data_IF_042514007235
#
_entry.id   IF_042514007235
#
_cell.length_a   1.000
_cell.length_b   1.000
_cell.length_c   1.000
_cell.angle_alpha   90.00
_cell.angle_beta   90.00
_cell.angle_gamma   90.00
#
_symmetry.space_group_name_H-M   'P 1'
#
loop_
_entity.id
_entity.type
_entity.pdbx_description
1 polymer ?
#
# COMPACT_ATOMS: atom_id res chain seq x y z
N UNK A 1 -18.47 -8.33 23.34
CA UNK A 1 -17.23 -7.88 22.54
C UNK A 1 -16.62 -8.41 21.67
N UNK A 2 -17.24 -7.52 20.56
CA UNK A 2 -16.74 -7.50 18.97
C UNK A 2 -15.56 -7.55 18.46
N UNK A 3 -15.04 -8.13 17.36
CA UNK A 3 -13.84 -7.37 16.73
C UNK A 3 -13.84 -5.85 16.05
N UNK A 4 -12.94 -5.31 15.96
CA UNK A 4 -12.51 -4.49 15.30
C UNK A 4 -12.19 -4.70 13.83
N UNK A 5 -12.60 -4.08 12.78
CA UNK A 5 -12.86 -3.85 11.61
C UNK A 5 -11.55 -2.38 11.33
N UNK A 6 -10.56 -2.17 11.19
CA UNK A 6 -10.24 -0.90 11.35
C UNK A 6 -9.65 -0.40 9.40
N UNK A 7 -10.84 0.24 8.90
CA UNK A 7 -11.28 1.11 8.05
C UNK A 7 -9.81 2.01 7.46
N UNK A 8 -8.37 1.77 7.40
CA UNK A 8 -7.67 2.97 6.55
C UNK A 8 -7.64 3.52 5.34
N UNK A 9 -8.41 2.37 4.37
CA UNK A 9 -8.64 2.57 2.98
C UNK A 9 -9.59 3.81 2.89
N UNK A 10 -10.08 4.59 1.77
CA UNK A 10 -10.75 5.24 1.17
C UNK A 10 -12.09 4.14 0.81
N UNK A 11 -11.97 3.65 0.47
CA UNK A 11 -12.97 2.18 -0.21
C UNK A 11 -13.65 2.18 1.17
N UNK A 12 -14.91 1.45 0.44
CA UNK A 12 -16.16 0.53 1.44
C UNK A 12 -15.26 -0.76 1.64
N UNK A 13 -15.38 -0.79 3.05
CA UNK A 13 -15.47 -2.56 3.47
C UNK A 13 -16.04 -3.69 2.62
N UNK A 14 -15.30 -4.49 2.33
CA UNK A 14 -16.14 -5.75 1.44
C UNK A 14 -17.26 -6.47 2.00
N UNK A 15 -17.83 -6.31 1.31
CA UNK A 15 -19.46 -6.98 1.33
C UNK A 15 -19.69 -7.93 2.62
N UNK A 16 -18.25 -9.03 2.85
CA UNK A 16 -18.66 -9.78 3.84
C UNK A 16 -17.72 -8.88 5.33
N UNK A 17 -17.23 -7.78 4.79
CA UNK A 17 -17.08 -7.24 6.18
C UNK A 17 -18.39 -6.56 7.14
N UNK A 18 -19.52 -5.98 5.64
CA UNK A 18 -20.59 -4.68 6.18
C UNK A 18 -21.16 -5.39 6.58
N UNK A 19 -21.64 -7.14 5.98
CA UNK A 19 -22.61 -7.87 6.56
C UNK A 19 -22.32 -8.60 7.72
N UNK A 20 -20.78 -8.61 8.02
CA UNK A 20 -20.50 -9.03 9.62
C UNK A 20 -20.90 -7.92 10.50
N UNK A 21 -20.67 -6.47 10.17
CA UNK A 21 -20.99 -5.66 11.04
C UNK A 21 -22.62 -5.65 11.31
N UNK A 22 -23.39 -5.74 10.33
CA UNK A 22 -25.11 -5.59 10.68
C UNK A 22 -25.23 -7.06 11.23
N UNK A 23 -24.34 -8.41 11.35
CA UNK A 23 -24.76 -9.13 12.35
C UNK A 23 -24.24 -9.26 13.90
N UNK A 24 -23.33 -7.93 14.10
CA UNK A 24 -23.16 -7.27 15.29
C UNK A 24 -21.81 -8.19 15.34
N UNK A 25 -20.92 -8.97 14.69
CA UNK A 25 -19.62 -9.97 14.82
C UNK A 25 -18.64 -8.90 15.06
N UNK A 26 -18.97 -7.69 14.22
CA UNK A 26 -17.77 -6.78 14.29
C UNK A 26 -18.36 -5.34 14.41
N UNK A 27 -17.20 -4.18 14.25
CA UNK A 27 -17.08 -2.58 14.37
C UNK A 27 -16.36 -2.16 13.62
N UNK A 28 -17.20 -1.56 12.55
CA UNK A 28 -16.16 -1.18 11.20
C UNK A 28 -16.03 0.62 12.50
N UNK A 29 -14.22 0.78 12.37
CA UNK A 29 -13.80 1.88 12.88
C UNK A 29 -13.00 2.28 11.90
N UNK A 30 -13.07 3.89 11.38
CA UNK A 30 -12.29 4.43 10.59
C UNK A 30 -10.93 4.90 11.59
N UNK A 31 -9.83 4.82 10.86
CA UNK A 31 -8.38 4.93 11.49
C UNK A 31 -8.26 5.73 12.37
N UNK A 32 -8.16 6.95 12.09
CA UNK A 32 -8.48 8.26 13.07
C UNK A 32 -9.37 7.96 14.17
N UNK A 33 -10.45 7.37 14.53
CA UNK A 33 -11.21 7.64 15.48
C UNK A 33 -10.89 6.07 16.33
N UNK A 34 -9.76 5.48 16.65
CA UNK A 34 -9.98 4.57 17.01
C UNK A 34 -8.91 4.90 18.18
N UNK A 35 -9.35 4.48 19.63
CA UNK A 35 -8.98 5.02 20.75
C UNK A 35 -8.71 3.80 21.27
N UNK A 36 -8.01 3.85 22.24
CA UNK A 36 -7.18 2.77 23.43
C UNK A 36 -8.93 2.28 24.32
N UNK A 37 -9.48 3.21 24.91
CA UNK A 37 -10.58 2.30 25.27
C UNK A 37 -11.89 1.43 24.19
N UNK A 38 -11.72 1.68 23.55
CA UNK A 38 -12.01 1.00 21.88
C UNK A 38 -11.20 -0.40 22.15
N UNK A 39 -9.96 -0.37 21.76
CA UNK A 39 -9.20 -1.55 21.61
C UNK A 39 -9.44 -2.81 22.85
N UNK A 40 -9.58 -1.66 24.30
CA UNK A 40 -9.36 -2.43 25.58
C UNK A 40 -11.18 -3.30 25.67
N UNK A 41 -11.93 -2.56 25.19
CA UNK A 41 -13.57 -3.13 24.91
C UNK A 41 -13.53 -4.12 24.06
N UNK A 42 -12.75 -4.40 22.93
CA UNK A 42 -13.04 -5.54 21.73
C UNK A 42 -11.99 -6.52 22.29
N UNK A 43 -12.41 -7.94 21.61
CA UNK A 43 -11.64 -8.92 21.90
C UNK A 43 -10.62 -9.25 20.60
N UNK A 44 -10.79 -8.25 19.31
CA UNK A 44 -10.46 -8.70 18.06
C UNK A 44 -10.29 -7.47 17.18
N UNK A 45 -9.15 -7.75 16.56
CA UNK A 45 -8.96 -6.08 15.88
C UNK A 45 -8.45 -7.15 14.42
N UNK A 46 -8.26 -6.21 13.17
CA UNK A 46 -8.50 -6.85 11.89
C UNK A 46 -7.76 -5.70 11.58
N UNK A 47 -6.33 -5.79 10.65
CA UNK A 47 -6.21 -4.39 10.36
C UNK A 47 -5.63 -4.61 8.35
N UNK A 48 -5.51 -4.20 7.45
CA UNK A 48 -5.21 -4.19 6.46
C UNK A 48 -4.21 -3.60 5.72
N UNK A 49 -3.69 -4.11 4.69
CA UNK A 49 -2.43 -3.24 3.81
C UNK A 49 -2.21 -2.12 4.00
N UNK A 50 -3.30 -0.93 3.47
CA UNK A 50 -3.34 0.01 3.81
C UNK A 50 -3.32 0.89 5.04
N UNK A 51 -2.88 -0.32 6.43
CA UNK A 51 -2.51 0.65 7.33
C UNK A 51 -1.99 1.85 7.59
N UNK A 52 -2.07 3.10 8.39
CA UNK A 52 -1.60 4.10 8.71
C UNK A 52 -0.46 3.72 10.02
N UNK A 53 0.70 3.18 9.56
CA UNK A 53 1.91 2.75 10.13
C UNK A 53 2.12 3.65 11.46
N UNK A 54 2.14 4.74 10.93
CA UNK A 54 2.83 5.67 11.68
C UNK A 54 1.64 6.37 13.04
N UNK A 55 0.35 6.38 12.47
CA UNK A 55 -0.51 6.80 13.54
C UNK A 55 -0.40 5.97 14.64
N UNK A 56 0.23 4.06 13.93
CA UNK A 56 -0.13 3.10 15.18
C UNK A 56 0.98 3.10 15.95
N UNK A 57 1.75 3.70 15.53
CA UNK A 57 3.19 3.96 16.35
C UNK A 57 2.41 4.56 17.71
N UNK A 58 1.73 5.59 17.82
CA UNK A 58 1.76 6.39 18.88
C UNK A 58 0.47 5.49 19.48
N UNK A 59 0.18 4.36 18.95
CA UNK A 59 -0.75 3.55 19.29
C UNK A 59 -0.38 2.20 20.45
N UNK A 60 0.48 2.30 20.13
CA UNK A 60 1.90 0.92 20.78
C UNK A 60 1.23 0.63 21.99
N UNK A 61 1.12 1.09 23.13
CA UNK A 61 1.04 1.03 24.69
C UNK A 61 -0.41 0.58 24.83
N UNK A 62 -1.71 1.26 23.66
CA UNK A 62 -2.64 0.82 23.92
C UNK A 62 -2.76 -0.35 23.20
N UNK A 63 -2.01 -0.70 22.22
CA UNK A 63 -2.02 -1.82 21.43
C UNK A 63 -1.61 -3.10 22.16
N UNK A 64 -0.73 -2.90 23.14
CA UNK A 64 0.45 -4.03 24.16
C UNK A 64 -0.64 -4.31 25.16
N UNK A 65 -1.48 -3.10 25.76
CA UNK A 65 -2.61 -3.30 26.66
C UNK A 65 -3.36 -4.05 26.19
N UNK A 66 -4.19 -4.09 24.87
CA UNK A 66 -5.29 -5.09 24.20
C UNK A 66 -4.32 -6.06 23.91
N UNK A 67 -3.70 -6.53 23.92
CA UNK A 67 -2.58 -7.89 23.74
C UNK A 67 -2.65 -8.38 25.15
N UNK A 68 -2.00 -7.87 25.82
CA UNK A 68 -1.93 -8.10 27.46
C UNK A 68 -3.02 -8.81 27.89
N UNK A 69 -4.27 -7.98 27.61
CA UNK A 69 -5.86 -8.67 28.19
C UNK A 69 -6.31 -10.01 27.39
N UNK A 70 -5.28 -9.98 26.65
CA UNK A 70 -5.75 -11.65 25.71
C UNK A 70 -6.39 -11.33 24.10
N UNK A 71 -6.46 -9.87 23.93
CA UNK A 71 -6.75 -9.27 22.33
C UNK A 71 -5.98 -10.16 21.42
N UNK A 72 -6.60 -10.49 20.45
CA UNK A 72 -6.26 -11.43 19.12
C UNK A 72 -6.42 -10.34 18.34
N UNK A 73 -5.36 -9.85 17.79
CA UNK A 73 -4.88 -8.96 16.22
C UNK A 73 -4.30 -9.95 15.03
N UNK A 74 -5.59 -9.62 13.89
CA UNK A 74 -5.11 -10.30 12.12
C UNK A 74 -4.70 -8.84 11.62
N UNK A 75 -3.37 -9.31 11.26
CA UNK A 75 -2.47 -8.31 10.76
C UNK A 75 -2.44 -8.90 9.01
N UNK A 76 -2.69 -7.75 7.86
CA UNK A 76 -2.30 -8.23 7.03
C UNK A 76 -1.30 -6.85 6.70
N UNK A 77 -0.40 -6.93 5.79
CA UNK A 77 0.41 -6.24 4.84
C UNK A 77 1.92 -6.22 5.54
N UNK A 78 2.79 -5.37 5.02
CA UNK A 78 4.46 -5.35 5.29
C UNK A 78 4.12 -4.41 6.69
N UNK A 79 4.81 -5.45 7.56
CA UNK A 79 5.20 -4.63 9.03
C UNK A 79 5.93 -3.42 8.60
N UNK A 80 6.17 -2.63 8.27
CA UNK A 80 7.25 -1.34 8.51
C UNK A 80 7.86 -0.61 9.35
N UNK A 81 6.56 -1.08 10.38
CA UNK A 81 7.44 -0.16 11.79
C UNK A 81 6.73 -1.21 13.00
N UNK A 82 7.63 -1.91 13.71
CA UNK A 82 7.44 -2.78 14.23
C UNK A 82 6.56 -2.69 15.65
N UNK A 83 5.32 -2.75 15.65
CA UNK A 83 4.13 -2.27 16.50
C UNK A 83 4.14 -2.72 18.17
N UNK A 84 4.48 -3.63 18.20
CA UNK A 84 4.26 -4.67 19.13
C UNK A 84 6.09 -5.07 19.51
N UNK A 85 6.83 -5.35 20.53
CA UNK A 85 7.67 -5.75 20.73
C UNK A 85 8.12 -7.73 20.60
N UNK A 86 9.28 -7.42 19.71
CA UNK A 86 9.41 -8.69 19.43
C UNK A 86 8.88 -8.91 18.30
N UNK A 87 8.28 -7.79 17.56
CA UNK A 87 8.19 -7.94 15.60
C UNK A 87 9.53 -6.95 15.13
N UNK A 88 8.88 -7.65 14.06
CA UNK A 88 10.28 -7.12 12.91
C UNK A 88 10.00 -6.73 12.02
N UNK A 89 10.74 -5.81 11.06
CA UNK A 89 10.53 -4.82 9.87
C UNK A 89 10.24 -6.01 8.77
N UNK A 90 9.25 -6.52 7.97
CA UNK A 90 9.25 -6.58 7.03
C UNK A 90 10.61 -7.07 5.90
N UNK A 91 10.90 -8.06 5.20
CA UNK A 91 11.59 -8.34 4.85
C UNK A 91 11.10 -9.13 2.72
N UNK A 92 11.30 -8.48 1.80
CA UNK A 92 11.13 -8.95 0.94
C UNK A 92 12.14 -10.28 0.36
N UNK A 93 11.89 -11.28 -0.42
CA UNK A 93 13.10 -12.54 -1.10
C UNK A 93 13.97 -11.49 -2.02
N UNK A 94 14.93 -11.67 -1.54
CA UNK A 94 15.69 -10.64 -2.68
C UNK A 94 15.75 -11.30 -3.98
N UNK A 95 15.67 -10.60 -5.19
CA UNK A 95 15.66 -11.02 -6.50
C UNK A 95 15.11 -12.06 -6.60
N UNK A 96 13.39 -12.46 -6.30
CA UNK A 96 12.24 -13.21 -6.40
C UNK A 96 12.33 -13.81 -8.01
N UNK A 97 12.09 -15.48 -8.30
CA UNK A 97 11.47 -15.45 -9.43
C UNK A 97 10.68 -16.38 -9.09
N UNK A 98 9.89 -16.79 -10.43
CA UNK A 98 8.18 -17.07 -10.06
C UNK A 98 8.09 -18.71 -8.76
N UNK A 99 8.97 -19.20 -9.05
CA UNK A 99 8.91 -20.51 -7.99
C UNK A 99 9.09 -20.14 -6.93
N UNK A 100 9.72 -18.87 -6.65
CA UNK A 100 9.72 -18.47 -4.73
C UNK A 100 8.64 -18.07 -4.28
N UNK A 101 7.35 -17.71 -5.50
CA UNK A 101 6.05 -17.43 -4.85
C UNK A 101 5.17 -18.88 -4.49
N UNK A 102 5.67 -19.90 -5.25
CA UNK A 102 5.05 -20.70 -4.74
C UNK A 102 4.13 -21.09 -3.20
N UNK A 103 2.72 -21.63 -3.17
CA UNK A 103 2.57 -21.13 -1.66
C UNK A 103 2.06 -22.77 -1.28
N UNK A 104 3.26 -23.19 -0.19
CA UNK A 104 3.05 -24.28 0.47
C UNK A 104 2.87 -23.89 2.09
N UNK A 105 1.67 -25.31 3.19
CA UNK A 105 1.69 -25.04 3.94
C UNK A 105 3.11 -25.60 4.76
N UNK A 106 3.08 -24.96 6.23
CA UNK A 106 4.57 -25.57 7.29
C UNK A 106 3.74 -26.05 8.26
N UNK A 107 2.91 -25.59 8.78
CA UNK A 107 1.98 -26.00 9.94
C UNK A 107 0.54 -25.97 9.39
N UNK A 108 -0.21 -26.82 9.59
CA UNK A 108 -1.73 -26.65 9.68
C UNK A 108 -2.48 -25.82 10.39
N UNK A 109 -3.40 -25.32 9.94
CA UNK A 109 -4.16 -23.97 10.54
C UNK A 109 -5.41 -24.08 10.56
N UNK A 110 -6.47 -24.08 11.34
CA UNK A 110 -7.84 -24.05 11.29
C UNK A 110 -8.24 -22.73 10.07
N UNK A 111 -7.35 -21.64 10.00
CA UNK A 111 -8.14 -20.99 9.40
C UNK A 111 -7.96 -21.12 7.60
N UNK A 112 -7.05 -22.15 7.43
CA UNK A 112 -6.64 -22.55 5.96
C UNK A 112 -7.32 -23.96 5.99
N UNK A 113 -7.97 -24.60 6.82
CA UNK A 113 -8.55 -26.18 6.60
C UNK A 113 -9.35 -26.35 5.71
N UNK A 114 -9.53 -27.32 4.45
CA UNK A 114 -9.96 -27.90 3.64
C UNK A 114 -9.74 -26.19 2.49
N UNK A 115 -8.80 -25.46 2.36
CA UNK A 115 -8.06 -24.99 1.75
C UNK A 115 -7.64 -25.33 0.97
N UNK A 116 -7.53 -25.70 -0.92
CA UNK A 116 -6.06 -26.16 -1.35
C UNK A 116 -5.51 -25.19 -1.70
N UNK A 117 -4.32 -24.49 -1.19
CA UNK A 117 -3.35 -23.32 -0.77
C UNK A 117 -3.11 -22.83 -2.60
N UNK A 118 -3.16 -23.88 -3.45
CA UNK A 118 -2.86 -23.43 -4.59
C UNK A 118 -3.99 -22.33 -5.39
N UNK A 119 -5.09 -22.78 -4.69
CA UNK A 119 -6.20 -21.28 -5.35
C UNK A 119 -5.69 -19.79 -4.49
N UNK A 120 -4.88 -19.75 -3.54
CA UNK A 120 -4.70 -18.58 -3.22
C UNK A 120 -3.25 -18.23 -3.63
N UNK A 121 -2.48 -19.17 -4.36
CA UNK A 121 -1.17 -19.08 -4.79
C UNK A 121 -1.06 -17.67 -6.00
N UNK A 122 -2.29 -17.90 -6.89
CA UNK A 122 -2.07 -16.94 -8.08
C UNK A 122 -3.56 -16.38 -8.61
N UNK A 123 -3.51 -15.68 -9.36
CA UNK A 123 -4.99 -15.48 -9.62
C UNK A 123 -4.66 -14.90 -10.94
N UNK A 124 -5.77 -15.65 -12.34
CA UNK A 124 -5.28 -15.66 -13.51
C UNK A 124 -3.88 -16.49 -13.99
N UNK A 125 -2.94 -16.92 -12.92
CA UNK A 125 -1.87 -17.64 -13.03
C UNK A 125 -0.67 -17.03 -12.84
N UNK A 126 -0.89 -15.37 -12.29
CA UNK A 126 -0.43 -14.76 -12.21
C UNK A 126 0.10 -14.57 -10.53
N UNK A 127 1.06 -15.04 -10.00
CA UNK A 127 1.63 -15.05 -8.52
C UNK A 127 2.19 -13.91 -7.95
N UNK A 128 2.17 -14.08 -6.49
CA UNK A 128 3.04 -13.06 -6.12
C UNK A 128 1.69 -11.74 -5.24
N UNK A 129 0.62 -12.12 -5.31
CA UNK A 129 -0.28 -11.36 -4.58
C UNK A 129 -0.80 -11.85 -3.28
N UNK A 130 -0.14 -13.01 -3.12
CA UNK A 130 -0.34 -13.61 -1.63
C UNK A 130 1.19 -13.08 -0.52
N UNK A 131 2.18 -12.58 -1.38
CA UNK A 131 2.85 -12.29 -0.90
C UNK A 131 4.07 -12.22 -1.29
N UNK A 132 5.04 -11.58 -0.82
CA UNK A 132 6.77 -11.65 -1.67
C UNK A 132 7.37 -11.60 -0.92
N UNK A 133 7.91 -12.22 0.38
CA UNK A 133 8.64 -11.92 1.64
C UNK A 133 7.87 -12.40 3.02
N UNK A 134 8.71 -11.84 3.88
CA UNK A 134 7.81 -12.63 5.49
C UNK A 134 7.87 -10.89 6.48
N UNK A 135 6.90 -11.11 6.94
CA UNK A 135 6.84 -10.32 8.24
C UNK A 135 7.86 -11.18 9.18
N UNK A 136 9.53 -11.14 9.31
CA UNK A 136 10.02 -12.04 10.39
C UNK A 136 9.54 -12.53 11.50
N UNK A 137 9.54 -13.63 12.07
CA UNK A 137 9.00 -14.37 12.60
C UNK A 137 9.44 -13.73 14.14
N UNK A 138 8.63 -13.69 15.15
CA UNK A 138 9.11 -13.57 16.64
C UNK A 138 9.64 -14.83 17.22
N UNK A 139 10.24 -14.67 18.35
CA UNK A 139 11.00 -15.61 19.40
C UNK A 139 9.11 -16.53 19.86
N UNK A 140 9.76 -17.60 19.31
CA UNK A 140 7.86 -18.02 19.62
C UNK A 140 7.08 -18.28 19.16
N UNK A 141 7.41 -17.78 17.74
CA UNK A 141 6.07 -17.68 17.09
C UNK A 141 6.26 -18.99 16.08
N UNK A 142 4.86 -19.43 15.12
CA UNK A 142 4.70 -20.51 14.29
C UNK A 142 4.46 -20.04 13.13
N UNK A 143 5.45 -20.51 12.05
CA UNK A 143 5.40 -20.54 10.79
C UNK A 143 3.58 -20.96 10.29
N UNK A 144 2.77 -20.25 9.63
CA UNK A 144 1.70 -21.60 8.94
C UNK A 144 1.86 -22.15 7.60
N UNK A 145 2.10 -20.64 6.60
CA UNK A 145 2.25 -21.04 5.32
C UNK A 145 3.90 -20.52 4.70
N UNK A 146 4.26 -20.53 3.86
CA UNK A 146 6.08 -20.61 3.63
C UNK A 146 5.67 -20.57 1.71
N UNK A 147 6.77 -19.40 1.16
CA UNK A 147 6.72 -19.42 -0.36
C UNK A 147 7.86 -19.90 -0.80
N UNK A 148 8.22 -20.35 -1.58
CA UNK A 148 8.85 -21.43 -2.67
C UNK A 148 9.67 -22.25 -2.08
N UNK A 149 10.28 -22.97 -2.74
CA UNK A 149 11.16 -23.83 -1.85
C UNK A 149 11.83 -24.24 -0.34
N UNK A 150 12.94 -22.97 0.12
CA UNK A 150 12.52 -22.56 1.24
C UNK A 150 11.87 -22.18 2.44
N UNK A 151 10.13 -22.01 1.87
CA UNK A 151 9.60 -22.37 2.74
C UNK A 151 9.28 -20.40 3.28
N UNK A 152 9.80 -19.63 2.76
CA UNK A 152 9.49 -18.16 3.91
C UNK A 152 8.74 -18.07 4.00
N UNK A 153 8.39 -17.78 5.65
CA UNK A 153 6.98 -17.64 6.51
C UNK A 153 6.12 -16.53 5.78
N UNK A 154 5.36 -16.57 4.84
CA UNK A 154 4.75 -15.38 4.67
C UNK A 154 3.43 -15.08 5.77
N UNK A 155 3.34 -16.58 6.42
CA UNK A 155 1.94 -16.30 7.31
C UNK A 155 2.53 -17.21 8.70
N UNK A 156 2.06 -16.41 9.99
CA UNK A 156 2.38 -17.19 11.40
C UNK A 156 1.78 -16.31 12.01
N UNK A 157 1.70 -17.42 13.47
CA UNK A 157 0.77 -16.99 14.53
C UNK A 157 1.57 -16.79 15.63
N UNK A 158 1.69 -15.91 16.39
CA UNK A 158 2.50 -15.84 17.54
C UNK A 158 1.59 -15.74 18.87
N UNK A 159 1.30 -16.75 19.83
CA UNK A 159 0.98 -16.40 21.05
C UNK A 159 1.91 -15.61 22.28
N UNK A 160 1.98 -14.67 22.44
CA UNK A 160 3.05 -13.13 22.87
C UNK A 160 3.02 -13.93 24.39
N UNK A 161 4.38 -14.04 25.03
CA UNK A 161 4.61 -13.86 26.63
C UNK A 161 3.86 -13.72 27.60
N UNK A 162 3.19 -12.19 27.20
CA UNK A 162 2.69 -11.48 28.73
C UNK A 162 0.95 -11.49 27.98
N UNK A 163 0.53 -12.56 27.00
CA UNK A 163 -0.46 -12.45 26.82
C UNK A 163 -1.83 -12.21 25.03
N UNK A 164 -2.51 -12.81 24.88
CA UNK A 164 -2.81 -12.66 23.20
C UNK A 164 -2.38 -12.90 22.40
N UNK A 165 -2.66 -12.72 20.87
CA UNK A 165 -2.13 -13.90 19.98
C UNK A 165 -2.10 -12.26 18.78
N UNK A 166 -0.93 -12.67 17.97
CA UNK A 166 -0.91 -11.86 16.48
C UNK A 166 -0.88 -13.39 15.64
N UNK A 167 -1.99 -12.87 14.57
CA UNK A 167 -1.61 -13.30 13.04
C UNK A 167 -1.35 -12.68 12.19
N UNK A 168 0.04 -13.17 11.38
CA UNK A 168 0.66 -11.94 10.88
C UNK A 168 0.49 -12.72 9.16
N UNK A 169 -0.15 -11.97 8.10
CA UNK A 169 0.17 -12.04 6.66
C UNK A 169 0.50 -11.11 6.07
N UNK A 170 1.75 -11.42 5.47
CA UNK A 170 2.88 -10.74 5.09
C UNK A 170 2.40 -10.23 3.10
N UNK A 171 1.17 -10.40 3.04
CA UNK A 171 0.90 -9.41 1.67
C UNK A 171 -0.59 -9.04 1.23
N UNK A 172 -0.88 -9.02 0.42
CA UNK A 172 -2.23 -7.93 0.50
C UNK A 172 -3.11 -8.68 1.73
N UNK A 173 -4.45 -7.91 1.55
CA UNK A 173 -5.26 -8.63 1.96
C UNK A 173 -5.99 -9.60 2.15
N UNK A 174 -5.91 -10.60 2.83
CA UNK A 174 -6.16 -12.18 3.01
C UNK A 174 -8.05 -12.45 2.47
N UNK A 175 -8.49 -11.15 2.84
CA UNK A 175 -9.59 -11.72 2.60
C UNK A 175 -10.26 -11.12 1.27
N UNK A 176 -8.70 -10.98 0.09
CA UNK A 176 -9.00 -10.22 -1.25
C UNK A 176 -8.65 -11.07 -1.79
N UNK A 177 -7.78 -12.11 -1.53
CA UNK A 177 -7.13 -13.12 -2.33
C UNK A 177 -8.47 -14.27 -2.71
N UNK A 178 -8.11 -15.51 -3.50
CA UNK A 178 -9.10 -16.62 -3.96
C UNK A 178 -10.11 -16.46 -4.90
N UNK A 179 -9.99 -14.55 -5.24
CA UNK A 179 -11.16 -14.53 -6.14
C UNK A 179 -12.07 -15.08 -6.88
N UNK A 180 -10.98 -16.16 -8.23
CA UNK A 180 -11.55 -16.97 -8.99
C UNK A 180 -11.86 -18.11 -8.31
N UNK A 181 -11.77 -17.93 -7.11
CA UNK A 181 -12.52 -19.49 -6.89
C UNK A 181 -13.55 -19.40 -5.37
N UNK A 182 -13.95 -17.70 -5.76
CA UNK A 182 -15.04 -17.81 -4.20
C UNK A 182 -14.64 -17.55 -2.80
N UNK A 183 -13.44 -17.47 -2.23
CA UNK A 183 -12.45 -17.98 -1.26
C UNK A 183 -12.56 -16.56 -0.48
N UNK A 184 -12.53 -15.47 -0.97
CA UNK A 184 -12.39 -14.05 -0.31
C UNK A 184 -13.50 -13.98 0.88
N UNK A 185 -14.45 -13.99 0.68
CA UNK A 185 -15.76 -14.24 1.40
C UNK A 185 -15.59 -15.26 2.76
N UNK A 186 -15.08 -16.00 2.44
CA UNK A 186 -15.03 -17.18 3.95
C UNK A 186 -13.71 -17.06 4.32
N UNK A 187 -12.49 -16.35 3.65
CA UNK A 187 -11.45 -16.47 4.54
C UNK A 187 -11.74 -14.91 5.39
N UNK A 188 -12.30 -13.80 5.26
CA UNK A 188 -12.93 -12.72 5.54
C UNK A 188 -13.75 -13.14 7.14
N UNK A 189 -14.74 -14.10 6.88
CA UNK A 189 -15.56 -14.49 7.94
C UNK A 189 -14.32 -15.61 9.36
N UNK A 190 -13.56 -16.26 8.31
CA UNK A 190 -12.95 -17.18 9.44
C UNK A 190 -12.01 -15.90 10.12
N UNK A 191 -11.11 -15.29 9.49
CA UNK A 191 -10.33 -13.97 9.88
C UNK A 191 -11.07 -13.21 11.27
N UNK A 192 -12.57 -13.02 11.00
CA UNK A 192 -13.11 -12.68 12.16
C UNK A 192 -13.13 -13.75 12.74
N UNK A 193 -14.21 -15.09 12.76
CA UNK A 193 -14.36 -16.26 14.27
C UNK A 193 -13.02 -16.33 14.90
N UNK A 194 -11.51 -16.09 14.25
CA UNK A 194 -10.05 -16.24 14.72
C UNK A 194 -10.26 -14.93 15.64
N UNK A 195 -10.18 -13.94 15.60
CA UNK A 195 -10.22 -12.51 16.25
C UNK A 195 -11.53 -12.90 17.05
N UNK A 196 -12.51 -13.28 17.40
CA UNK A 196 -13.76 -13.61 18.47
C UNK A 196 -13.06 -14.61 19.11
N UNK A 197 -12.33 -15.50 19.22
CA UNK A 197 -11.68 -16.31 20.21
C UNK A 197 -11.84 -17.96 19.67
N UNK A 198 -11.60 -18.00 18.20
CA UNK A 198 -12.27 -19.21 17.87
C UNK A 198 -10.74 -20.06 17.51
N UNK A 199 -10.87 -21.25 16.72
CA UNK A 199 -9.77 -22.06 17.08
C UNK A 199 -8.51 -21.61 16.40
N UNK A 200 -6.84 -22.01 16.80
CA UNK A 200 -6.14 -22.05 16.82
C UNK A 200 -5.31 -23.03 16.65
N UNK A 201 -3.77 -23.30 16.95
CA UNK A 201 -3.18 -24.05 17.09
C UNK A 201 -3.64 -24.98 18.51
N UNK A 202 -3.41 -26.65 18.39
CA UNK A 202 -3.91 -27.28 19.11
C UNK A 202 -3.27 -28.91 18.71
N UNK A 203 -2.25 -29.44 19.23
CA UNK A 203 -1.63 -28.35 19.91
C UNK A 203 -0.43 -27.54 19.51
N UNK A 204 0.45 -27.12 20.10
CA UNK A 204 1.26 -25.48 19.72
C UNK A 204 1.96 -26.97 19.46
N UNK A 205 3.02 -26.17 18.12
CA UNK A 205 3.67 -26.95 17.52
C UNK A 205 5.35 -26.20 18.15
N UNK A 206 6.40 -27.39 17.83
CA UNK A 206 7.60 -27.07 18.72
C UNK A 206 8.73 -26.28 17.21
N UNK A 207 7.95 -26.48 16.13
CA UNK A 207 8.84 -26.40 15.10
C UNK A 207 8.96 -25.15 14.53
N UNK A 208 10.18 -24.48 14.57
CA UNK A 208 10.72 -22.76 14.24
C UNK A 208 10.82 -22.73 12.99
N UNK A 209 10.51 -21.71 11.85
CA UNK A 209 10.99 -21.68 10.70
C UNK A 209 12.06 -22.11 10.85
N UNK A 210 13.05 -22.50 9.05
CA UNK A 210 13.96 -22.67 8.71
C UNK A 210 15.30 -21.57 8.43
N UNK A 211 16.36 -21.79 9.09
CA UNK A 211 17.51 -21.23 8.88
C UNK A 211 17.48 -20.21 7.29
N UNK A 212 17.08 -21.41 6.19
CA UNK A 212 17.60 -20.98 5.21
C UNK A 212 16.40 -19.65 4.23
N UNK A 213 15.40 -20.21 5.16
CA UNK A 213 14.57 -19.02 4.84
C UNK A 213 15.29 -17.63 4.99
N UNK A 214 15.95 -17.65 6.25
CA UNK A 214 16.36 -15.89 6.45
C UNK A 214 17.52 -15.18 5.41
N UNK A 215 18.22 -16.15 4.87
CA UNK A 215 19.42 -16.30 3.91
C UNK A 215 19.07 -15.39 2.20
N UNK A 216 17.47 -15.98 2.37
CA UNK A 216 16.87 -15.28 0.83
C UNK A 216 16.11 -13.57 1.05
N UNK A 217 16.13 -13.18 2.85
CA UNK A 217 15.63 -12.17 2.62
C UNK A 217 16.34 -10.87 2.12
N UNK A 218 16.27 -10.28 1.91
CA UNK A 218 16.76 -8.58 1.61
C UNK A 218 16.87 -8.41 3.13
N UNK A 219 18.33 -7.48 3.47
CA UNK A 219 18.23 -6.83 4.96
C UNK A 219 17.11 -5.28 4.88
N UNK A 220 16.72 -5.10 6.32
CA UNK A 220 16.49 -4.23 6.61
C UNK A 220 16.70 -3.08 6.34
N UNK A 221 15.51 -2.55 5.54
CA UNK A 221 15.90 -1.28 5.43
C UNK A 221 15.55 -0.07 6.31
N UNK A 222 16.20 1.38 6.47
CA UNK A 222 16.24 2.02 7.14
C UNK A 222 14.90 3.51 6.92
N UNK A 223 14.19 3.63 7.88
CA UNK A 223 13.09 4.44 7.19
C UNK A 223 13.11 5.75 8.25
N UNK A 224 12.86 6.90 7.84
CA UNK A 224 13.59 7.96 8.65
C UNK A 224 12.21 8.58 9.44
N UNK A 225 11.33 8.08 9.17
CA UNK A 225 9.79 9.12 9.23
C UNK A 225 9.39 10.24 8.66
N UNK A 226 9.00 11.23 9.54
CA UNK A 226 8.50 12.29 8.84
C UNK A 226 9.90 13.29 8.87
N UNK A 227 9.68 14.46 7.58
CA UNK A 227 11.27 15.15 7.68
C UNK A 227 11.10 16.47 6.89
N UNK A 228 11.15 17.38 7.86
CA UNK A 228 11.35 18.72 7.32
C UNK A 228 13.01 19.44 7.13
N UNK A 229 13.09 19.94 5.59
CA UNK A 229 14.35 20.19 4.75
C UNK A 229 14.24 21.74 5.28
N UNK A 230 15.23 22.49 6.52
CA UNK A 230 15.69 23.71 6.77
C UNK A 230 16.05 24.57 5.02
N UNK A 231 16.61 23.84 3.68
CA UNK A 231 16.91 24.67 2.91
C UNK A 231 15.90 25.60 2.54
N UNK A 232 16.72 26.63 2.18
CA UNK A 232 16.01 27.95 1.35
C UNK A 232 16.70 28.20 0.18
N UNK A 233 15.84 28.78 -0.83
CA UNK A 233 16.09 29.73 -2.13
C UNK A 233 15.83 28.43 -2.81
N UNK A 234 15.08 27.49 -3.38
CA UNK A 234 14.58 26.85 -3.97
C UNK A 234 13.30 26.42 -3.70
N UNK A 235 12.47 25.93 -4.88
CA UNK A 235 11.08 25.23 -4.73
C UNK A 235 11.29 23.63 -3.68
N UNK A 236 10.52 23.43 -2.90
CA UNK A 236 10.29 22.22 -2.29
C UNK A 236 9.98 20.87 -2.58
N UNK A 237 10.14 19.94 -2.49
CA UNK A 237 9.64 18.41 -2.87
C UNK A 237 8.79 18.49 -1.58
N UNK A 238 7.03 18.39 -1.54
CA UNK A 238 6.22 18.50 -0.22
C UNK A 238 5.73 17.07 -0.67
N UNK A 239 6.19 16.13 -0.05
CA UNK A 239 5.36 14.94 0.15
C UNK A 239 4.25 13.98 1.61
N UNK A 240 2.97 14.15 1.29
CA UNK A 240 2.11 13.74 2.31
C UNK A 240 2.29 12.25 2.17
N UNK A 241 2.53 11.48 3.29
CA UNK A 241 2.51 10.37 3.81
C UNK A 241 1.24 9.28 4.83
N UNK A 242 0.62 8.52 4.02
CA UNK A 242 -0.27 7.84 5.06
C UNK A 242 0.26 6.75 5.84
N UNK A 243 1.48 6.96 5.94
CA UNK A 243 1.88 6.22 6.81
C UNK A 243 1.78 4.19 6.56
N UNK A 244 0.97 4.45 4.96
CA UNK A 244 0.67 2.88 4.36
C UNK A 244 2.40 2.33 3.97
N UNK A 245 2.50 1.16 4.38
CA UNK A 245 4.36 0.62 3.79
C UNK A 245 4.60 1.06 3.06
N UNK A 246 3.81 0.98 1.57
CA UNK A 246 4.39 1.58 0.46
C UNK A 246 4.82 2.80 0.21
N UNK A 247 4.21 3.78 0.84
CA UNK A 247 4.46 5.35 1.27
C UNK A 247 5.72 5.43 2.00
N UNK A 248 5.86 4.33 3.01
CA UNK A 248 7.03 4.33 3.65
C UNK A 248 8.07 4.11 3.29
N UNK A 249 8.13 3.11 2.36
CA UNK A 249 9.48 2.72 1.76
C UNK A 249 9.22 3.59 0.95
N UNK A 250 8.82 4.14 -0.45
CA UNK A 250 8.94 5.05 -0.75
C UNK A 250 9.85 6.46 -0.62
N UNK A 251 9.23 6.95 0.41
CA UNK A 251 9.05 8.18 0.33
C UNK A 251 10.59 8.30 1.59
N UNK A 252 10.74 7.20 2.28
CA UNK A 252 11.75 7.41 3.66
C UNK A 252 12.54 6.38 3.21
N UNK A 253 12.43 5.16 2.25
CA UNK A 253 13.47 4.72 1.83
C UNK A 253 14.69 5.51 1.18
N UNK A 254 16.17 4.86 1.18
CA UNK A 254 16.98 5.22 1.23
C UNK A 254 17.21 5.73 -0.87
N UNK A 255 16.33 4.96 -1.57
CA UNK A 255 16.60 5.07 -3.05
C UNK A 255 16.01 6.53 -3.65
N UNK A 256 15.16 7.43 -3.06
CA UNK A 256 14.34 8.08 -3.26
C UNK A 256 14.20 9.29 -2.19
N UNK A 257 14.47 8.94 -0.55
CA UNK A 257 14.25 10.22 0.13
C UNK A 257 15.06 11.34 0.12
N UNK A 258 15.96 11.36 -0.66
CA UNK A 258 17.31 12.67 -0.67
C UNK A 258 16.07 13.27 -1.66
N UNK A 259 15.25 13.19 -2.24
CA UNK A 259 14.71 14.18 -3.50
C UNK A 259 13.34 14.63 -2.50
N UNK A 260 12.61 14.20 -1.27
CA UNK A 260 11.41 14.79 -0.61
C UNK A 260 12.36 15.93 0.12
N UNK A 261 12.42 17.10 -0.01
CA UNK A 261 12.43 18.15 1.36
C UNK A 261 11.56 18.12 2.45
N UNK A 262 10.29 17.38 2.09
CA UNK A 262 9.18 17.69 3.53
C UNK A 262 8.61 16.32 3.25
N UNK A 263 8.59 15.59 4.45
CA UNK A 263 7.65 14.28 4.36
C UNK A 263 6.67 14.08 5.48
N UNK A 264 5.68 14.74 5.30
CA UNK A 264 4.59 15.22 6.68
C UNK A 264 2.94 14.36 6.68
N UNK A 265 1.83 14.41 7.12
CA UNK A 265 0.84 13.78 6.95
C UNK A 265 -0.13 14.80 6.16
N UNK A 266 -0.98 14.22 5.18
CA UNK A 266 -1.99 15.22 4.43
C UNK A 266 -2.52 16.58 5.23
N UNK A 267 -2.75 15.94 7.07
CA UNK A 267 -3.56 16.99 7.90
C UNK A 267 -2.32 18.40 8.06
N UNK A 268 -1.20 17.94 7.81
CA UNK A 268 -0.11 18.55 7.97
C UNK A 268 0.01 20.08 6.88
N UNK A 269 -0.66 19.84 5.67
CA UNK A 269 -0.71 20.44 4.56
C UNK A 269 -0.86 21.70 4.61
N UNK A 270 -1.79 22.48 5.42
CA UNK A 270 -2.37 23.77 6.24
C UNK A 270 -1.35 24.10 6.29
N UNK A 271 -0.23 23.93 7.00
CA UNK A 271 0.76 24.30 8.04
C UNK A 271 2.19 24.75 7.52
N UNK A 272 2.31 23.61 6.34
CA UNK A 272 3.23 23.13 5.74
C UNK A 272 3.68 23.89 4.19
N UNK A 273 2.61 23.77 3.48
CA UNK A 273 2.63 23.88 2.28
C UNK A 273 3.28 25.36 1.77
N UNK A 274 3.82 25.94 1.23
CA UNK A 274 4.02 26.99 0.78
C UNK A 274 3.76 27.30 -0.71
N UNK A 275 3.28 28.24 -1.16
CA UNK A 275 2.98 28.77 -2.65
C UNK A 275 3.85 28.07 -3.52
N UNK A 276 4.99 28.16 -3.82
CA UNK A 276 6.13 27.69 -4.38
C UNK A 276 6.31 26.41 -4.41
N UNK A 277 5.79 25.57 -3.38
CA UNK A 277 6.20 24.14 -3.57
C UNK A 277 5.56 23.32 -4.51
N UNK A 278 6.40 22.05 -4.54
CA UNK A 278 5.73 21.21 -5.84
C UNK A 278 5.18 20.13 -4.61
N UNK A 279 3.86 19.75 -4.51
CA UNK A 279 3.14 19.22 -3.88
C UNK A 279 3.41 17.27 -4.70
N UNK A 280 3.60 16.37 -4.32
CA UNK A 280 3.78 15.38 -4.39
C UNK A 280 2.77 14.30 -3.36
N UNK A 281 1.33 14.02 -4.25
CA UNK A 281 0.51 13.03 -3.93
C UNK A 281 1.06 11.78 -4.43
N UNK A 282 1.63 10.93 -3.23
CA UNK A 282 1.43 9.58 -3.89
C UNK A 282 0.16 8.86 -3.99
N UNK A 283 0.41 7.62 -5.29
CA UNK A 283 -0.57 6.84 -5.45
C UNK A 283 -1.08 6.01 -4.08
N UNK A 284 -2.54 5.82 -4.28
CA UNK A 284 -3.22 5.21 -3.02
C UNK A 284 -3.47 6.07 -2.07
N UNK A 285 -2.86 7.77 -1.46
CA UNK A 285 -3.00 8.33 -0.88
C UNK A 285 -4.67 8.19 -0.33
N UNK A 286 -5.05 7.54 0.69
CA UNK A 286 -6.80 7.44 0.92
C UNK A 286 -7.80 9.17 0.75
N UNK A 287 -8.05 9.18 0.02
CA UNK A 287 -8.95 10.45 -0.88
C UNK A 287 -9.93 11.31 0.42
N UNK A 288 -9.99 10.82 1.10
CA UNK A 288 -11.20 11.07 2.24
C UNK A 288 -9.76 12.07 2.64
N UNK A 289 -8.34 11.95 2.85
CA UNK A 289 -7.58 12.96 4.27
C UNK A 289 -7.06 13.96 3.36
N UNK A 290 -7.55 13.79 1.54
CA UNK A 290 -6.70 14.66 0.95
C UNK A 290 -8.02 15.68 0.44
N UNK A 291 -9.44 15.19 0.46
CA UNK A 291 -10.34 15.81 0.33
C UNK A 291 -10.57 16.86 0.99
N UNK A 292 -10.30 16.90 2.80
CA UNK A 292 -10.08 17.65 3.93
C UNK A 292 -9.57 18.96 3.79
N UNK A 293 -8.41 18.61 2.44
CA UNK A 293 -7.03 19.53 2.23
C UNK A 293 -7.60 20.56 0.84
N UNK A 294 -8.60 20.21 0.54
CA UNK A 294 -8.79 20.78 -1.21
C UNK A 294 -9.09 22.38 -0.84
N UNK A 295 -9.24 22.95 0.14
CA UNK A 295 -8.97 24.55 0.08
C UNK A 295 -7.61 24.67 0.25
N UNK A 296 -7.20 24.12 0.91
CA UNK A 296 -5.19 24.39 0.89
C UNK A 296 -5.03 23.96 -0.72
N UNK A 297 -5.01 23.10 -0.94
CA UNK A 297 -4.99 22.62 -2.70
C UNK A 297 -5.11 23.50 -3.37
N UNK A 298 -6.31 24.56 -3.28
CA UNK A 298 -6.69 24.96 -4.32
C UNK A 298 -6.14 26.79 -4.20
N UNK A 299 -5.73 26.87 -3.11
CA UNK A 299 -4.79 28.18 -2.96
C UNK A 299 -3.82 28.10 -3.55
N UNK A 300 -3.00 26.61 -3.22
CA UNK A 300 -1.37 26.55 -3.38
C UNK A 300 -1.31 26.73 -5.56
N UNK A 301 -2.83 25.98 -6.17
CA UNK A 301 -2.80 26.12 -7.17
C UNK A 301 -2.74 27.66 -7.64
N UNK A 302 -3.97 28.55 -7.33
CA UNK A 302 -4.44 29.67 -7.45
C UNK A 302 -2.66 30.62 -7.51
N UNK A 303 -2.11 30.31 -6.18
CA UNK A 303 -0.82 31.18 -6.23
C UNK A 303 0.49 30.64 -7.18
N UNK A 304 -0.02 29.53 -8.13
CA UNK A 304 0.87 29.26 -9.24
C UNK A 304 2.07 28.08 -8.63
N UNK A 305 1.34 27.45 -7.39
CA UNK A 305 2.05 26.39 -6.73
C UNK A 305 2.00 25.02 -8.26
N UNK A 306 3.13 23.84 -7.59
CA UNK A 306 2.69 22.54 -8.65
C UNK A 306 1.94 21.45 -7.83
N UNK A 307 1.33 21.31 -8.48
CA UNK A 307 0.54 18.93 -7.86
C UNK A 307 1.02 18.28 -8.30
N UNK A 308 1.97 17.00 -8.39
CA UNK A 308 1.89 15.95 -8.90
C UNK A 308 0.89 15.06 -8.07
N UNK A 309 -0.12 14.33 -8.97
CA UNK A 309 -1.20 13.31 -8.22
C UNK A 309 -1.16 11.93 -9.00
N UNK A 310 -0.67 10.84 -8.48
CA UNK A 310 -0.70 9.53 -8.92
C UNK A 310 -1.55 8.92 -8.52
N UNK A 311 -1.97 8.03 -9.08
CA UNK A 311 -3.13 6.79 -9.75
C UNK A 311 -3.66 6.43 -8.40
N UNK A 312 -4.94 6.32 -8.17
CA UNK A 312 -5.33 5.85 -7.12
C UNK A 312 -5.71 6.68 -6.25
N UNK A 313 -5.40 7.60 -6.18
CA UNK A 313 -5.91 8.66 -5.56
C UNK A 313 -7.06 9.54 -5.64
N UNK A 314 -7.66 9.03 -6.15
CA UNK A 314 -9.21 9.99 -6.58
C UNK A 314 -8.88 11.42 -6.57
N UNK A 315 -7.93 11.97 -7.66
CA UNK A 315 -7.66 13.08 -7.29
C UNK A 315 -9.01 14.33 -7.83
N UNK A 316 -10.06 13.57 -9.03
CA UNK A 316 -11.25 14.10 -9.61
C UNK A 316 -11.84 14.27 -8.45
N UNK A 317 -11.83 13.85 -6.96
CA UNK A 317 -12.70 13.80 -5.15
C UNK A 317 -12.44 15.29 -5.38
N UNK A 318 -10.49 15.95 -5.13
CA UNK A 318 -9.85 16.83 -4.33
C UNK A 318 -9.12 17.96 -5.03
N UNK A 319 -9.10 17.85 -6.11
CA UNK A 319 -8.08 18.91 -7.68
C UNK A 319 -9.79 19.44 -8.18
N UNK A 320 -9.39 20.40 -8.41
CA UNK A 320 -10.30 21.05 -9.19
C UNK A 320 -9.81 20.98 -11.11
N UNK A 321 -10.71 21.08 -11.57
CA UNK A 321 -11.11 20.61 -13.21
C UNK A 321 -10.40 19.38 -13.96
N UNK A 322 -10.51 18.23 -13.04
CA UNK A 322 -10.07 17.59 -13.15
C UNK A 322 -11.61 15.99 -13.42
N UNK A 323 -11.61 15.44 -14.53
CA UNK A 323 -12.32 14.57 -15.45
C UNK A 323 -11.59 13.32 -15.02
N UNK A 324 -12.08 11.91 -14.18
CA UNK A 324 -11.83 10.47 -14.17
C UNK A 324 -13.05 9.51 -14.77
N UNK A 325 -12.61 8.56 -15.38
CA UNK A 325 -13.21 7.27 -15.58
C UNK A 325 -12.04 6.34 -15.28
N UNK A 326 -12.70 5.90 -14.18
CA UNK A 326 -12.22 4.39 -13.60
C UNK A 326 -12.80 3.12 -14.54
N UNK A 327 -11.64 2.44 -15.00
CA UNK A 327 -11.85 0.86 -15.26
C UNK A 327 -10.97 -0.49 -14.66
N UNK A 328 -12.01 -1.41 -14.95
CA UNK A 328 -11.42 -2.76 -14.34
C UNK A 328 -9.76 -2.81 -14.67
N UNK A 329 -9.03 -2.76 -13.79
CA UNK A 329 -7.58 -3.12 -13.79
C UNK A 329 -7.09 -4.34 -14.53
N UNK A 330 -6.80 -4.73 -15.50
CA UNK A 330 -6.02 -5.90 -16.10
C UNK A 330 -4.50 -6.34 -15.76
N UNK A 331 -4.47 -7.25 -14.76
CA UNK A 331 -3.24 -7.45 -14.03
C UNK A 331 -2.41 -8.22 -14.86
N UNK A 332 -3.25 -9.10 -15.83
CA UNK A 332 -2.60 -10.28 -16.22
C UNK A 332 -2.07 -10.57 -18.05
N UNK A 333 -2.44 -8.94 -18.83
CA UNK A 333 -2.45 -8.85 -19.69
C UNK A 333 -0.92 -9.24 -20.82
N UNK A 334 0.13 -8.95 -19.59
CA UNK A 334 1.35 -9.43 -19.98
C UNK A 334 1.74 -11.36 -20.09
N UNK A 335 0.58 -12.42 -19.72
CA UNK A 335 0.59 -13.64 -20.12
C UNK A 335 0.35 -13.86 -21.51
N UNK A 336 -0.39 -13.42 -22.09
CA UNK A 336 0.00 -13.08 -23.66
C UNK A 336 0.67 -12.43 -24.18
N UNK A 337 2.05 -13.31 -24.46
CA UNK A 337 3.28 -12.84 -25.23
C UNK A 337 2.95 -11.55 -26.43
N UNK A 338 2.09 -12.19 -27.25
CA UNK A 338 1.41 -11.09 -28.05
C UNK A 338 0.60 -9.57 -27.50
N UNK A 339 0.52 -9.77 -26.07
CA UNK A 339 -0.48 -8.91 -26.10
C UNK A 339 0.47 -7.78 -25.81
N UNK A 340 -0.23 -6.19 -26.03
CA UNK A 340 -0.11 -5.19 -25.68
C UNK A 340 -0.74 -3.96 -25.24
N UNK A 341 -0.64 -3.56 -24.07
CA UNK A 341 -1.81 -2.89 -23.18
C UNK A 341 -2.13 -1.33 -24.37
N UNK A 342 -1.08 -1.25 -25.62
CA UNK A 342 -1.57 0.00 -26.26
C UNK A 342 -0.64 1.20 -25.66
N UNK A 343 -0.38 1.30 -24.35
CA UNK A 343 -0.07 2.44 -24.14
C UNK A 343 1.35 3.03 -24.63
N UNK A 344 1.37 4.34 -24.83
CA UNK A 344 2.05 5.32 -25.28
C UNK A 344 2.23 6.72 -24.97
N UNK A 345 3.65 6.64 -24.91
CA UNK A 345 4.10 8.14 -24.66
C UNK A 345 3.60 9.52 -25.58
N UNK A 346 3.53 10.32 -25.50
CA UNK A 346 3.49 11.06 -26.48
C UNK A 346 4.10 11.97 -27.23
N UNK A 347 4.36 12.87 -28.03
CA UNK A 347 5.17 13.95 -28.71
C UNK A 347 5.43 14.78 -27.95
N UNK A 348 4.36 15.57 -26.99
CA UNK A 348 4.50 16.36 -25.87
C UNK A 348 5.24 15.84 -24.36
N UNK A 349 5.07 14.44 -24.62
CA UNK A 349 6.01 13.71 -23.18
C UNK A 349 7.84 13.51 -23.63
N UNK A 350 7.76 13.42 -25.27
CA UNK A 350 9.35 13.41 -25.68
C UNK A 350 10.33 15.11 -25.46
N UNK A 351 9.16 15.83 -24.88
CA UNK A 351 10.05 17.11 -24.77
C UNK A 351 9.38 17.64 -23.40
N UNK A 352 8.63 16.65 -23.02
CA UNK A 352 8.39 16.97 -21.57
C UNK A 352 9.62 16.79 -20.09
N UNK A 353 10.45 17.52 -19.59
CA UNK A 353 11.67 17.74 -18.96
C UNK A 353 10.83 16.41 -18.01
N UNK A 354 10.00 16.36 -17.43
CA UNK A 354 9.47 15.26 -16.47
C UNK A 354 9.44 14.13 -16.86
N UNK A 355 9.35 13.98 -18.14
CA UNK A 355 9.29 12.69 -18.99
C UNK A 355 10.83 12.53 -19.84
N UNK A 356 11.75 12.87 -19.06
CA UNK A 356 12.93 12.47 -19.14
C UNK A 356 13.53 11.26 -19.67
N UNK A 357 13.85 10.72 -20.35
CA UNK A 357 14.52 9.33 -20.82
C UNK A 357 12.84 8.33 -20.21
N UNK A 358 11.64 8.39 -20.23
CA UNK A 358 10.66 7.48 -19.79
C UNK A 358 9.90 7.19 -21.32
N UNK A 359 10.11 6.13 -21.96
CA UNK A 359 9.00 5.63 -23.01
C UNK A 359 8.17 4.75 -22.75
N UNK A 360 7.48 4.27 -23.95
CA UNK A 360 6.58 3.45 -23.70
C UNK A 360 6.62 2.35 -22.31
N UNK A 361 7.72 1.63 -22.62
CA UNK A 361 8.01 0.53 -21.75
C UNK A 361 8.45 0.73 -20.50
N UNK A 362 9.09 2.05 -19.90
CA UNK A 362 8.93 2.57 -18.60
C UNK A 362 8.16 3.12 -18.13
N UNK A 363 6.45 3.27 -19.05
CA UNK A 363 5.21 3.84 -18.56
C UNK A 363 3.78 3.05 -18.92
N UNK A 364 4.39 1.54 -19.35
CA UNK A 364 3.25 0.59 -19.22
C UNK A 364 3.69 -0.38 -18.51
N UNK A 365 2.63 -0.81 -17.41
CA UNK A 365 2.25 -1.97 -16.43
C UNK A 365 0.99 -2.48 -16.19
N UNK A 366 0.14 -1.46 -15.30
CA UNK A 366 -1.32 -1.78 -15.85
C UNK A 366 -1.76 -0.18 -15.38
N UNK A 367 -2.88 0.38 -15.59
CA UNK A 367 -3.79 1.23 -15.42
C UNK A 367 -5.37 0.88 -14.90
N UNK A 368 -5.90 2.05 -14.27
CA UNK A 368 -6.73 2.08 -13.57
C UNK A 368 -7.95 2.95 -13.79
N UNK A 369 -7.74 3.70 -15.16
CA UNK A 369 -8.29 4.49 -15.54
C UNK A 369 -7.60 5.44 -16.33
N UNK A 370 -9.13 6.47 -16.94
CA UNK A 370 -8.15 7.60 -17.82
C UNK A 370 -9.25 8.92 -17.52
N UNK A 371 -8.08 9.60 -18.12
CA UNK A 371 -8.95 11.47 -18.13
C UNK A 371 -9.63 12.02 -19.16
N UNK A 372 -10.41 12.87 -18.75
CA UNK A 372 -10.11 13.98 -19.83
C UNK A 372 -10.27 15.24 -19.43
N UNK A 373 -8.87 15.70 -20.29
CA UNK A 373 -8.49 16.63 -19.84
C UNK A 373 -8.76 18.01 -20.48
N UNK A 374 -8.27 19.31 -19.89
CA UNK A 374 -8.86 20.14 -20.65
C UNK A 374 -8.32 20.81 -22.01
N UNK A 375 -9.04 21.44 -22.58
CA UNK A 375 -8.12 22.06 -23.85
C UNK A 375 -6.81 23.23 -23.59
N UNK A 376 -5.93 22.79 -24.01
CA UNK A 376 -4.53 23.08 -23.98
C UNK A 376 -3.73 22.81 -23.07
N UNK A 377 -4.46 21.16 -22.49
CA UNK A 377 -3.49 20.51 -21.74
C UNK A 377 -2.43 19.66 -22.39
N UNK A 378 -1.50 19.59 -21.84
CA UNK A 378 -0.55 18.41 -22.59
C UNK A 378 -0.30 17.08 -22.18
N UNK A 379 -1.44 16.36 -22.96
CA UNK A 379 -0.92 14.86 -22.91
C UNK A 379 0.05 13.87 -23.30
N UNK A 380 0.69 13.62 -22.00
CA UNK A 380 1.62 12.37 -22.13
C UNK A 380 1.88 11.28 -22.31
N UNK A 381 0.91 10.84 -21.89
CA UNK A 381 0.84 9.28 -22.40
C UNK A 381 -0.83 8.69 -22.23
N UNK A 382 -0.98 8.05 -23.45
CA UNK A 382 -2.79 7.83 -23.69
C UNK A 382 -2.52 6.14 -23.42
N UNK A 383 -3.89 5.67 -23.25
CA UNK A 383 -3.62 3.90 -23.06
C UNK A 383 -3.96 3.36 -24.99
N UNK A 384 -4.36 2.52 -24.77
CA UNK A 384 -4.76 1.78 -25.73
C UNK A 384 -5.53 1.81 -27.03
N UNK A 385 -6.72 2.89 -26.09
CA UNK A 385 -7.72 3.62 -26.98
C UNK A 385 -7.47 4.89 -27.34
N UNK A 386 -6.02 5.42 -27.30
CA UNK A 386 -5.64 7.08 -26.85
C UNK A 386 -6.20 7.67 -26.35
N UNK A 387 -6.94 7.22 -24.94
CA UNK A 387 -7.27 8.42 -23.77
C UNK A 387 -6.28 8.32 -22.87
N UNK A 388 -6.23 9.90 -22.56
CA UNK A 388 -5.37 10.44 -21.47
C UNK A 388 -5.05 9.55 -20.10
N UNK A 389 -4.12 9.58 -20.10
CA UNK A 389 -3.74 8.46 -18.70
C UNK A 389 -2.34 9.15 -17.63
N UNK A 390 -1.74 9.91 -18.29
CA UNK A 390 -0.51 10.66 -17.90
C UNK A 390 -1.27 12.39 -18.75
N UNK A 391 -1.18 13.43 -18.20
CA UNK A 391 -1.27 14.77 -18.58
C UNK A 391 -0.48 15.94 -17.27
N UNK A 392 -0.32 16.88 -18.23
CA UNK A 392 0.11 18.31 -17.47
C UNK A 392 -1.04 19.51 -18.01
N UNK A 393 -1.55 20.06 -16.96
CA UNK A 393 -2.39 20.89 -16.86
C UNK A 393 -1.93 22.42 -16.02
N UNK A 394 -1.59 23.39 -17.21
CA UNK A 394 -0.94 24.53 -17.31
C UNK A 394 -1.91 25.66 -17.55
N UNK A 395 -3.48 25.21 -17.79
CA UNK A 395 -4.55 26.09 -18.29
C UNK A 395 -5.65 26.29 -17.63
N UNK A 396 -5.73 25.35 -16.44
CA UNK A 396 -7.13 25.39 -15.77
C UNK A 396 -7.17 26.60 -14.32
N UNK A 397 -5.71 26.67 -14.18
CA UNK A 397 -5.29 27.49 -12.82
C UNK A 397 -3.94 28.07 -13.04
N UNK A 398 -3.76 28.98 -12.12
CA UNK A 398 -2.44 29.99 -12.17
C UNK A 398 -1.14 28.88 -12.48
N UNK A 399 -1.27 27.56 -11.43
CA UNK A 399 -0.58 26.65 -11.04
C UNK A 399 -0.53 25.63 -12.23
N UNK A 400 0.47 24.58 -11.53
CA UNK A 400 0.46 23.45 -12.11
C UNK A 400 0.23 22.30 -11.86
N UNK A 401 -0.64 21.53 -12.70
CA UNK A 401 -1.17 20.29 -12.23
C UNK A 401 -0.49 18.57 -12.97
N UNK A 402 0.22 18.05 -12.45
CA UNK A 402 0.53 16.64 -13.47
C UNK A 402 -0.54 15.39 -12.57
N UNK A 403 -1.06 15.02 -13.34
CA UNK A 403 -1.92 13.84 -13.23
C UNK A 403 -1.75 12.18 -13.81
N UNK A 404 -1.67 11.24 -13.11
CA UNK A 404 -1.60 10.01 -13.42
C UNK A 404 -3.11 9.30 -13.39
N UNK A 405 -3.09 7.68 -13.92
CA UNK A 405 -3.77 7.07 -13.34
C UNK A 405 -2.55 5.99 -13.18
N UNK A 406 -1.50 5.96 -13.37
CA UNK A 406 -0.58 5.48 -12.79
C UNK A 406 -0.43 5.16 -11.53
N UNK A 407 0.00 3.79 -10.95
CA UNK A 407 0.03 3.80 -9.22
C UNK A 407 1.78 2.93 -9.22
N UNK A 408 2.94 3.79 -9.48
CA UNK A 408 4.62 3.35 -9.03
C UNK A 408 4.67 3.08 -8.06
N UNK A 409 4.04 4.01 -7.08
CA UNK A 409 4.70 4.08 -5.87
C UNK A 409 3.86 2.55 -4.75
N UNK A 410 3.21 2.37 -5.19
CA UNK A 410 2.71 1.32 -4.22
C UNK A 410 3.20 0.15 -5.30
N UNK A 411 3.36 -0.22 -6.31
CA UNK A 411 3.73 -1.65 -6.79
C UNK A 411 5.97 -1.49 -6.43
N UNK A 412 6.13 -0.13 -6.29
CA UNK A 412 7.50 0.12 -6.02
C UNK A 412 7.67 -0.35 -4.83
N UNK A 413 6.94 0.27 -3.67
CA UNK A 413 6.81 0.12 -2.45
C UNK A 413 6.59 -1.81 -1.65
N UNK A 414 5.33 -2.31 -2.61
CA UNK A 414 4.85 -3.74 -2.62
C UNK A 414 5.79 -4.77 -2.95
N UNK A 415 7.20 -4.21 -3.65
CA UNK A 415 7.97 -5.15 -4.34
C UNK A 415 6.99 -5.93 -5.37
N UNK A 416 6.00 -5.57 -6.42
CA UNK A 416 5.63 -6.41 -7.04
C UNK A 416 5.49 -6.28 -8.49
N UNK A 417 5.75 -5.01 -8.94
CA UNK A 417 6.57 -4.57 -10.54
C UNK A 417 7.63 -3.79 -11.06
N UNK A 418 8.61 -4.57 -10.92
CA UNK A 418 9.99 -3.94 -11.48
C UNK A 418 9.76 -2.75 -12.34
N UNK A 419 8.98 -2.80 -12.90
CA UNK A 419 8.89 -1.58 -14.47
C UNK A 419 8.53 -0.17 -13.77
N UNK A 420 7.62 -0.13 -12.42
CA UNK A 420 7.52 0.79 -11.97
C UNK A 420 8.76 1.60 -10.78
N UNK A 421 9.23 0.65 -10.46
CA UNK A 421 11.19 0.91 -10.12
C UNK A 421 11.31 1.74 -11.26
N UNK A 422 11.74 1.49 -12.48
CA UNK A 422 11.95 1.65 -13.83
C UNK A 422 11.54 2.89 -13.89
N UNK A 423 10.32 2.99 -13.75
CA UNK A 423 9.66 4.45 -14.22
C UNK A 423 9.96 5.53 -13.03
N UNK A 424 9.97 4.99 -11.57
CA UNK A 424 10.48 6.32 -10.39
C UNK A 424 11.74 6.78 -10.71
N UNK A 425 12.61 5.42 -10.96
CA UNK A 425 14.19 5.95 -10.75
C UNK A 425 14.71 7.18 -11.89
N UNK A 426 13.56 7.27 -12.99
CA UNK A 426 13.38 8.25 -14.00
C UNK A 426 12.68 9.44 -13.23
N UNK A 427 11.24 9.47 -13.00
CA UNK A 427 10.36 10.45 -12.77
C UNK A 427 10.76 11.62 -11.58
N UNK A 428 11.26 10.48 -10.59
CA UNK A 428 11.37 11.19 -9.57
C UNK A 428 12.56 12.20 -9.51
N UNK A 429 14.42 11.90 -9.94
CA UNK A 429 15.18 12.45 -10.12
C UNK A 429 14.71 14.03 -11.06
N UNK A 430 13.89 13.80 -12.16
CA UNK A 430 13.83 14.76 -13.00
C UNK A 430 13.06 15.93 -12.22
N UNK A 431 11.88 15.51 -11.55
CA UNK A 431 11.06 16.41 -10.41
C UNK A 431 11.90 16.98 -9.80
N UNK A 432 13.28 16.14 -8.99
CA UNK A 432 14.02 17.28 -8.51
C UNK A 432 14.33 18.27 -9.28
N UNK A 433 15.35 18.02 -10.66
CA UNK A 433 15.82 18.71 -11.34
C UNK A 433 14.63 19.78 -11.59
N UNK A 434 13.47 19.18 -11.92
CA UNK A 434 12.40 20.77 -11.99
C UNK A 434 12.22 21.67 -10.94
N UNK A 435 12.31 21.23 -9.55
CA UNK A 435 11.95 21.76 -8.12
C UNK A 435 13.84 22.71 -7.53
N UNK A 436 14.34 22.27 -8.68
CA UNK A 436 16.08 22.53 -9.11
C UNK A 436 16.09 24.19 -9.52
N UNK A 437 15.62 24.35 -10.60
CA UNK A 437 15.14 25.69 -11.33
C UNK A 437 14.88 26.82 -11.43
#
# INVERSE_FOLDING_TARGET
MGTIYLKSAFEAPSEAVRAAEGAGLLTIVEQPDLTAEMLLAHRGLITGNQLDQNAMVLMREALAAFLDAGGRWFFNGHMVRPLVDGMNQYRPINAPKRSDFDLSPVNAHPLFSGIDLSKLETNRGVAGFYGRGCNPLPDGAVAINGLGPAKVPVDWVWARPHGGRIFSHSGNDLGSVGLEWNLSSELTRRMIDWTLGGACLDPWPTASSSSAAHQLLAEPEAYGGMRMSTRTGRRRIVAPSSGTYYHIRCLEGSRYTGIFDVICSPEQLGDILRPDDILWVPCRTPAQRMIAQKAVLARHLDAGGTVVALGESCSDLWLPHVDFTGTPTNWWWWLDPTADLGVRVTEAAASHPLMAGIGDKQATWHLHGWFLPPDGAAVLVRDGEGRAILYEDTVSTRGTTVISSLDPMFHHGSHFMPATTGFLDRFVPNLKALADV
#
